data_IF_185138546180
#
_entry.id   IF_185138546180
#
_cell.length_a   1.000
_cell.length_b   1.000
_cell.length_c   1.000
_cell.angle_alpha   90.00
_cell.angle_beta   90.00
_cell.angle_gamma   90.00
#
_symmetry.space_group_name_H-M   'P 1'
#
loop_
_entity.id
_entity.type
_entity.pdbx_description
1 polymer ?
#
# COMPACT_ATOMS: atom_id res chain seq x y z
N UNK A 1 5.11 -2.37 -9.49
CA UNK A 1 4.03 -3.02 -9.53
C UNK A 1 2.82 -2.46 -8.56
N UNK A 2 1.87 -2.79 -8.76
CA UNK A 2 1.00 -2.03 -7.35
C UNK A 2 0.38 -3.80 -6.96
N UNK A 3 -0.02 -4.08 -5.56
CA UNK A 3 -0.70 -5.17 -4.96
C UNK A 3 -1.88 -4.35 -4.30
N UNK A 4 -2.91 -4.77 -4.36
CA UNK A 4 -3.98 -4.24 -3.30
C UNK A 4 -5.02 -5.59 -2.93
N UNK A 5 -5.84 -6.07 -2.10
CA UNK A 5 -6.56 -7.13 -2.02
C UNK A 5 -7.87 -7.10 -3.00
N UNK A 6 -8.39 -7.90 -3.00
CA UNK A 6 -9.18 -8.39 -3.97
C UNK A 6 -10.58 -7.07 -3.91
N UNK A 7 -10.29 -6.07 -3.67
CA UNK A 7 -11.42 -4.47 -3.96
C UNK A 7 -11.44 -4.11 -5.17
N UNK A 8 -12.19 -4.01 -5.89
CA UNK A 8 -12.45 -2.38 -6.63
C UNK A 8 -13.32 -1.18 -5.95
N UNK A 9 -13.87 -1.57 -4.36
CA UNK A 9 -14.55 -0.18 -3.87
C UNK A 9 -13.99 0.54 -3.43
N UNK A 10 -14.04 2.18 -4.02
CA UNK A 10 -13.04 3.13 -4.35
C UNK A 10 -14.21 4.35 -3.58
N UNK A 11 -13.78 4.81 -2.64
CA UNK A 11 -14.64 6.22 -2.46
C UNK A 11 -13.69 7.29 -3.29
N UNK A 12 -14.01 8.04 -3.88
CA UNK A 12 -13.19 9.51 -4.82
C UNK A 12 -13.59 10.79 -4.08
N UNK A 13 -12.71 11.64 -3.68
CA UNK A 13 -12.53 13.02 -2.77
C UNK A 13 -12.72 13.82 -4.54
N UNK A 14 -11.93 14.01 -5.57
CA UNK A 14 -11.53 15.12 -6.34
C UNK A 14 -10.59 14.48 -7.67
N UNK A 15 -10.16 15.18 -8.22
CA UNK A 15 -9.18 14.89 -9.57
C UNK A 15 -9.90 13.79 -10.27
N UNK A 16 -10.69 13.82 -10.86
CA UNK A 16 -11.62 12.48 -11.37
C UNK A 16 -12.82 13.10 -11.96
N UNK A 17 -13.09 13.19 -13.23
CA UNK A 17 -14.73 13.11 -13.92
C UNK A 17 -15.49 11.89 -13.30
N UNK A 18 -15.20 10.95 -12.71
CA UNK A 18 -16.12 9.93 -12.29
C UNK A 18 -17.07 10.54 -11.05
N UNK A 19 -17.99 9.45 -10.86
CA UNK A 19 -19.07 9.91 -9.41
C UNK A 19 -18.37 10.05 -8.38
N UNK A 20 -18.50 10.64 -7.32
CA UNK A 20 -18.48 10.82 -6.19
C UNK A 20 -19.33 10.85 -5.22
N UNK A 21 -19.19 9.99 -4.44
CA UNK A 21 -20.11 9.54 -3.12
C UNK A 21 -19.62 10.29 -2.60
N UNK A 22 -19.91 11.79 -1.70
CA UNK A 22 -19.41 12.33 -0.77
C UNK A 22 -20.09 12.42 0.15
N UNK A 23 -21.02 11.46 0.81
CA UNK A 23 -22.03 11.52 2.10
C UNK A 23 -20.57 10.68 2.79
N UNK A 24 -20.70 8.89 1.69
CA UNK A 24 -19.53 8.17 2.92
C UNK A 24 -18.38 8.52 2.29
N UNK A 25 -17.79 9.72 1.58
CA UNK A 25 -16.32 10.34 1.88
C UNK A 25 -16.03 10.81 3.15
N UNK A 26 -17.07 11.61 3.73
CA UNK A 26 -17.40 12.51 4.93
C UNK A 26 -17.32 11.63 6.18
N UNK A 27 -18.06 10.66 5.87
CA UNK A 27 -17.92 9.32 7.30
C UNK A 27 -16.99 8.73 7.15
N UNK A 28 -16.36 8.17 6.21
CA UNK A 28 -15.61 7.25 6.50
C UNK A 28 -14.30 7.76 6.44
N UNK A 29 -13.76 8.87 6.28
CA UNK A 29 -12.62 9.45 6.43
C UNK A 29 -12.03 9.43 7.88
N UNK A 30 -11.17 9.16 8.46
CA UNK A 30 -10.56 9.49 9.82
C UNK A 30 -10.24 10.69 10.51
N UNK A 31 -9.62 11.07 9.36
CA UNK A 31 -9.13 12.69 9.60
C UNK A 31 -8.02 12.70 10.30
N UNK A 32 -7.31 11.68 10.93
CA UNK A 32 -5.77 11.67 11.40
C UNK A 32 -4.71 12.38 9.93
N UNK A 33 -3.79 13.31 11.07
CA UNK A 33 -2.71 13.84 10.00
C UNK A 33 -1.81 12.44 9.74
N UNK A 34 -1.96 11.90 8.74
CA UNK A 34 -0.67 11.09 8.15
C UNK A 34 1.03 12.06 8.03
N UNK A 35 2.05 11.47 9.40
CA UNK A 35 3.03 11.59 9.12
C UNK A 35 3.92 11.31 7.65
N UNK A 36 4.59 11.37 6.99
CA UNK A 36 4.92 11.06 5.60
C UNK A 36 6.18 9.73 5.74
N UNK A 37 5.85 9.49 6.93
CA UNK A 37 7.08 8.40 7.62
C UNK A 37 6.91 7.69 8.12
N UNK A 38 5.48 7.70 8.87
CA UNK A 38 4.32 6.13 9.15
C UNK A 38 4.08 5.34 7.94
N UNK A 39 3.91 5.76 6.62
CA UNK A 39 3.66 5.31 5.22
C UNK A 39 4.75 4.92 4.40
N UNK A 40 5.89 5.03 5.01
CA UNK A 40 6.75 4.60 3.46
C UNK A 40 6.73 3.14 4.24
N UNK A 41 7.33 2.01 3.36
CA UNK A 41 7.59 0.79 3.46
C UNK A 41 8.87 0.64 3.38
N UNK A 42 9.28 -0.16 4.54
CA UNK A 42 10.93 -0.68 4.53
C UNK A 42 11.13 -1.78 3.85
N UNK A 43 11.78 -2.43 3.44
CA UNK A 43 12.03 -3.22 2.86
C UNK A 43 12.78 -4.35 3.63
N UNK A 44 12.92 -5.55 4.17
CA UNK A 44 13.90 -6.08 5.17
C UNK A 44 14.13 -6.56 4.11
N UNK A 45 15.66 -7.67 4.24
CA UNK A 45 16.16 -8.52 4.06
C UNK A 45 15.48 -10.00 4.59
N UNK A 46 15.41 -10.57 3.01
CA UNK A 46 15.39 -12.80 3.65
C UNK A 46 17.15 -12.92 3.58
N UNK A 47 16.53 -13.99 4.72
CA UNK A 47 18.07 -14.19 5.58
C UNK A 47 18.92 -15.12 4.78
N UNK A 48 19.98 -14.53 4.45
CA UNK A 48 21.24 -14.87 3.38
C UNK A 48 21.33 -14.30 2.05
N UNK A 49 20.82 -13.76 1.23
CA UNK A 49 20.45 -13.65 -0.14
C UNK A 49 20.14 -11.87 0.24
N UNK A 50 21.71 -11.42 -0.37
CA UNK A 50 21.22 -9.59 0.16
C UNK A 50 20.04 -8.96 -1.21
N UNK A 51 20.19 -10.18 -2.33
CA UNK A 51 19.28 -9.86 -3.59
C UNK A 51 18.08 -9.78 -3.44
N UNK A 52 17.57 -10.34 -2.17
CA UNK A 52 15.92 -10.62 -2.24
C UNK A 52 15.24 -9.96 -0.77
N UNK A 53 14.53 -9.33 -1.00
CA UNK A 53 13.73 -8.56 0.39
C UNK A 53 12.40 -8.46 0.60
N UNK A 54 11.84 -8.92 1.42
CA UNK A 54 10.44 -8.75 1.94
C UNK A 54 9.91 -7.38 2.16
N UNK A 55 8.48 -7.14 1.78
CA UNK A 55 7.99 -6.12 2.03
C UNK A 55 6.11 -6.76 2.29
N UNK A 56 6.58 -5.86 3.90
CA UNK A 56 5.14 -6.25 4.82
C UNK A 56 4.62 -5.03 5.23
N UNK A 57 3.90 -4.86 4.79
CA UNK A 57 2.59 -3.06 5.07
C UNK A 57 2.66 -3.31 6.60
N UNK A 58 2.63 -2.25 7.32
CA UNK A 58 2.33 -1.60 8.44
C UNK A 58 0.83 -1.80 8.87
N UNK A 59 0.04 -1.95 8.26
CA UNK A 59 -1.13 -2.53 8.48
C UNK A 59 -0.93 -4.16 8.04
N UNK A 60 -1.44 -4.70 9.04
CA UNK A 60 -1.57 -6.24 9.29
C UNK A 60 -3.16 -6.37 7.75
N UNK A 61 -2.84 -6.44 6.46
CA UNK A 61 -3.84 -7.14 5.82
C UNK A 61 -3.68 -8.60 5.47
N UNK A 62 -4.49 -9.47 5.92
CA UNK A 62 -4.60 -11.24 5.98
C UNK A 62 -3.84 -11.89 4.46
N UNK A 63 -4.64 -10.85 3.25
CA UNK A 63 -4.30 -11.17 1.93
C UNK A 63 -2.63 -10.81 1.42
N UNK A 64 -1.50 -10.18 2.11
CA UNK A 64 -0.98 -9.49 1.81
C UNK A 64 0.66 -9.70 1.92
N UNK A 65 1.70 -10.46 1.31
CA UNK A 65 2.95 -10.01 1.25
C UNK A 65 3.82 -9.86 -0.39
N UNK A 66 4.58 -8.98 -0.25
CA UNK A 66 5.33 -8.67 -1.28
C UNK A 66 6.50 -9.58 -1.09
N UNK A 67 7.37 -10.12 -1.94
CA UNK A 67 8.63 -10.44 -1.97
C UNK A 67 9.38 -9.84 -3.36
N UNK A 68 10.21 -9.14 -2.90
CA UNK A 68 11.22 -7.92 -4.21
C UNK A 68 12.40 -8.89 -4.24
N UNK A 69 12.79 -9.43 -5.64
CA UNK A 69 13.82 -10.03 -6.40
C UNK A 69 14.71 -9.07 -6.73
N UNK A 70 15.73 -8.82 -6.60
CA UNK A 70 16.60 -7.81 -7.58
C UNK A 70 17.96 -8.41 -7.98
N UNK A 71 17.51 -9.11 -9.39
CA UNK A 71 18.70 -9.45 -9.91
C UNK A 71 19.69 -8.63 -10.42
N UNK A 72 21.27 -8.94 -9.37
CA UNK A 72 22.37 -8.18 -9.85
C UNK A 72 22.70 -8.41 -11.56
N UNK A 73 22.90 -7.93 -12.52
CA UNK A 73 22.89 -7.89 -13.66
C UNK A 73 24.44 -8.20 -13.57
N UNK A 74 25.50 -9.19 -14.08
CA UNK A 74 27.15 -9.23 -14.16
C UNK A 74 27.53 -7.67 -14.91
#
# INVERSE_FOLDING_TARGET
MEYTADSDNVIRAGLTLNVRDVPNLVSGVAYAAGLRRTTRFRPTPLASEAAQHFMTPPISIPESFLVLIMLLSE
#
